data_IF_709727329844
#
_entry.id   IF_709727329844
#
_cell.length_a   1.000
_cell.length_b   1.000
_cell.length_c   1.000
_cell.angle_alpha   90.00
_cell.angle_beta   90.00
_cell.angle_gamma   90.00
#
_symmetry.space_group_name_H-M   'P 1'
#
loop_
_entity.id
_entity.type
_entity.pdbx_description
1 polymer ?
#
# COMPACT_ATOMS: atom_id res chain seq x y z
N UNK A 1 8.91 5.98 -17.49
CA UNK A 1 8.30 5.08 -18.58
C UNK A 1 8.51 5.54 -19.99
N UNK A 2 8.60 4.97 -20.73
CA UNK A 2 9.18 5.40 -22.09
C UNK A 2 7.90 5.55 -22.61
N UNK A 3 7.89 5.72 -24.22
CA UNK A 3 7.01 6.39 -25.21
C UNK A 3 5.63 5.08 -25.51
N UNK A 4 6.71 3.67 -25.82
CA UNK A 4 5.60 2.59 -25.94
C UNK A 4 5.35 2.13 -24.58
N UNK A 5 5.42 2.69 -23.72
CA UNK A 5 4.12 2.51 -22.02
C UNK A 5 5.07 1.81 -21.30
N UNK A 6 6.62 1.42 -21.29
CA UNK A 6 7.16 0.58 -20.49
C UNK A 6 7.78 0.90 -19.30
N UNK A 7 7.68 0.55 -18.22
CA UNK A 7 8.97 0.62 -17.04
C UNK A 7 10.09 1.08 -17.78
N UNK A 8 10.59 2.31 -17.66
CA UNK A 8 12.26 2.32 -17.69
C UNK A 8 13.14 2.16 -16.66
N UNK A 9 12.83 2.91 -15.42
CA UNK A 9 13.38 2.77 -14.17
C UNK A 9 12.20 2.84 -13.20
N UNK A 10 12.95 2.63 -12.19
CA UNK A 10 12.21 2.87 -10.82
C UNK A 10 12.43 2.62 -9.26
N UNK A 11 12.51 3.39 -8.67
CA UNK A 11 13.15 4.11 -6.97
C UNK A 11 11.97 3.75 -6.30
N UNK A 12 12.22 3.07 -5.00
CA UNK A 12 12.00 3.66 -3.63
C UNK A 12 12.01 4.19 -2.28
N UNK A 13 12.10 4.56 -2.03
CA UNK A 13 12.90 4.99 -0.59
C UNK A 13 11.68 5.36 0.53
N UNK A 14 11.94 5.32 1.82
CA UNK A 14 11.21 6.65 2.84
C UNK A 14 11.07 7.23 3.18
N UNK A 15 10.42 8.15 3.15
CA UNK A 15 9.66 9.55 3.12
C UNK A 15 10.78 10.06 4.54
N UNK A 16 11.26 11.17 3.94
CA UNK A 16 11.73 12.33 5.37
C UNK A 16 10.34 12.66 5.65
N UNK A 17 10.73 13.83 6.80
CA UNK A 17 9.22 14.54 7.15
C UNK A 17 9.12 15.81 5.92
N UNK A 18 10.38 16.32 4.80
CA UNK A 18 10.36 16.79 4.14
C UNK A 18 9.70 16.04 2.45
N UNK A 19 8.05 15.78 2.69
CA UNK A 19 7.79 14.82 1.34
C UNK A 19 8.44 15.47 -0.28
N UNK A 20 8.10 16.66 -0.39
CA UNK A 20 9.02 17.22 -1.66
C UNK A 20 10.75 16.85 -1.73
N UNK A 21 11.16 17.29 -0.95
CA UNK A 21 12.73 16.35 -1.24
C UNK A 21 12.68 15.43 -1.26
N UNK A 22 11.55 14.29 -0.63
CA UNK A 22 11.75 12.85 -0.87
C UNK A 22 11.21 12.43 -2.29
N UNK A 23 10.21 12.86 -2.99
CA UNK A 23 9.91 13.25 -4.10
C UNK A 23 11.35 13.24 -5.02
N UNK A 24 11.40 14.24 -4.97
CA UNK A 24 12.91 14.63 -5.98
C UNK A 24 13.68 14.00 -5.80
N UNK A 25 14.39 13.52 -4.65
CA UNK A 25 15.24 11.62 -4.45
C UNK A 25 14.71 11.04 -4.95
N UNK A 26 13.63 10.41 -5.27
CA UNK A 26 12.99 9.19 -5.62
C UNK A 26 13.48 9.66 -6.89
N UNK A 27 13.16 10.79 -7.66
CA UNK A 27 13.02 10.52 -9.48
C UNK A 27 14.91 10.84 -9.32
N UNK A 28 15.34 11.40 -9.13
CA UNK A 28 17.48 11.37 -9.32
C UNK A 28 17.60 10.12 -9.75
N UNK A 29 17.08 9.42 -8.39
CA UNK A 29 17.82 8.21 -8.42
C UNK A 29 17.15 7.13 -9.56
N UNK A 30 15.44 7.23 -9.53
CA UNK A 30 15.60 6.58 -10.79
C UNK A 30 16.32 6.41 -12.30
N UNK A 31 16.43 8.06 -12.68
CA UNK A 31 16.59 8.59 -13.87
C UNK A 31 18.57 7.91 -14.10
N UNK A 32 19.01 8.29 -12.70
CA UNK A 32 20.67 7.89 -12.54
C UNK A 32 20.94 6.86 -13.05
N UNK A 33 20.39 5.18 -12.49
CA UNK A 33 19.91 4.31 -12.70
C UNK A 33 20.11 4.05 -14.35
N UNK A 34 19.60 4.86 -15.08
CA UNK A 34 19.77 4.68 -16.45
C UNK A 34 20.63 5.93 -16.98
N UNK A 35 21.60 6.89 -16.60
CA UNK A 35 22.27 8.04 -17.06
C UNK A 35 21.45 9.06 -17.59
N UNK A 36 19.75 8.79 -16.86
CA UNK A 36 18.94 10.29 -17.80
C UNK A 36 19.67 11.72 -16.79
N UNK A 37 18.35 12.34 -16.96
CA UNK A 37 18.38 13.39 -16.25
C UNK A 37 16.99 14.06 -16.11
N UNK A 38 16.99 15.25 -15.62
CA UNK A 38 15.30 15.87 -15.52
C UNK A 38 14.74 16.33 -16.48
N UNK A 39 15.88 16.93 -17.39
CA UNK A 39 15.85 17.81 -18.92
C UNK A 39 15.02 16.28 -20.38
N UNK A 40 15.60 14.92 -19.79
CA UNK A 40 15.22 13.79 -20.28
C UNK A 40 14.13 13.47 -20.11
N UNK A 41 12.91 14.20 -19.18
CA UNK A 41 11.66 13.94 -18.57
C UNK A 41 10.59 14.92 -19.83
N UNK A 42 9.73 14.44 -20.68
CA UNK A 42 8.92 15.01 -21.46
C UNK A 42 7.63 15.66 -20.69
N UNK A 43 7.15 15.03 -19.60
CA UNK A 43 5.95 15.18 -18.80
C UNK A 43 5.85 14.66 -17.54
N UNK A 44 5.36 15.34 -16.50
CA UNK A 44 5.95 15.06 -15.40
C UNK A 44 3.92 15.32 -14.15
N UNK A 45 3.69 13.78 -14.15
CA UNK A 45 2.66 13.91 -13.03
C UNK A 45 3.02 13.55 -11.51
N UNK A 46 2.67 13.88 -10.43
CA UNK A 46 3.19 13.08 -9.37
C UNK A 46 1.80 13.07 -8.89
N UNK A 47 1.91 12.23 -7.50
CA UNK A 47 0.80 11.92 -6.73
C UNK A 47 1.13 11.54 -6.00
N UNK A 48 0.23 10.47 -5.04
CA UNK A 48 0.04 10.23 -3.41
C UNK A 48 -0.08 11.91 -2.50
N UNK A 49 -0.49 11.65 -0.98
CA UNK A 49 -0.17 12.60 0.28
C UNK A 49 0.65 13.64 -0.24
N UNK A 50 1.46 13.69 -1.01
CA UNK A 50 2.83 14.94 -0.35
C UNK A 50 2.51 15.47 -2.11
N UNK A 51 1.43 15.01 -3.18
CA UNK A 51 1.97 15.85 -4.61
C UNK A 51 1.73 16.88 -4.87
N UNK A 52 0.88 17.79 -4.25
CA UNK A 52 1.35 19.13 -4.43
C UNK A 52 2.88 19.56 -4.12
N UNK A 53 3.19 18.92 -3.05
CA UNK A 53 4.71 19.54 -2.90
C UNK A 53 6.08 19.56 -3.73
N UNK A 54 5.54 18.93 -4.89
CA UNK A 54 6.71 18.53 -5.92
C UNK A 54 6.50 20.19 -6.67
N UNK A 55 7.21 20.63 -6.86
CA UNK A 55 7.44 22.07 -7.57
C UNK A 55 7.55 22.02 -9.11
N UNK A 56 8.69 20.52 -9.86
CA UNK A 56 8.58 20.62 -10.99
C UNK A 56 7.58 19.45 -11.45
N UNK A 57 6.44 19.72 -11.40
CA UNK A 57 5.51 18.54 -11.98
C UNK A 57 4.69 19.39 -12.71
N UNK A 58 4.50 18.70 -13.72
CA UNK A 58 3.32 19.15 -14.97
C UNK A 58 1.78 19.22 -14.35
N UNK A 59 1.70 17.97 -14.25
CA UNK A 59 0.36 18.10 -13.23
C UNK A 59 0.49 17.53 -11.63
N UNK A 60 -0.57 17.35 -11.13
CA UNK A 60 -0.72 16.54 -9.78
C UNK A 60 -2.43 15.72 -9.54
N UNK A 61 -2.18 14.97 -9.46
CA UNK A 61 -3.06 13.59 -9.73
C UNK A 61 -3.81 13.04 -8.26
N UNK A 62 -4.66 12.70 -8.00
CA UNK A 62 -5.34 11.79 -7.09
C UNK A 62 -4.60 10.21 -7.21
N UNK A 63 -4.08 9.72 -6.10
CA UNK A 63 -3.55 8.51 -5.98
C UNK A 63 -4.11 7.21 -5.94
N UNK A 64 -5.54 7.94 -5.66
CA UNK A 64 -6.84 6.66 -5.89
C UNK A 64 -6.76 6.27 -7.62
N UNK A 65 -6.43 7.52 -8.23
CA UNK A 65 -6.87 7.58 -9.68
C UNK A 65 -5.72 6.53 -10.62
N UNK A 66 -4.32 6.97 -9.78
CA UNK A 66 -3.30 6.45 -10.11
C UNK A 66 -3.25 4.61 -9.89
N UNK A 67 -3.82 4.50 -8.51
CA UNK A 67 -3.64 3.07 -8.16
C UNK A 67 -4.85 2.18 -9.42
N UNK A 68 -5.89 3.36 -9.44
CA UNK A 68 -6.97 2.38 -10.01
C UNK A 68 -6.79 2.23 -11.68
N UNK A 69 -5.86 3.06 -12.44
CA UNK A 69 -5.16 3.20 -13.89
C UNK A 69 -4.22 2.20 -13.96
N UNK A 70 -3.22 1.94 -12.75
CA UNK A 70 -1.67 1.52 -13.18
C UNK A 70 -2.68 -0.19 -12.62
N UNK A 71 -3.28 -0.24 -11.92
CA UNK A 71 -4.06 -1.98 -11.58
C UNK A 71 -4.44 -2.10 -12.84
N UNK A 72 -5.53 -1.18 -13.29
CA UNK A 72 -6.02 -2.27 -14.32
C UNK A 72 -5.13 -2.34 -15.77
N UNK A 73 -4.27 -1.51 -15.67
CA UNK A 73 -3.48 -2.02 -17.03
C UNK A 73 -2.56 -3.47 -16.53
N UNK A 74 -2.35 -3.55 -15.86
CA UNK A 74 -1.75 -4.83 -14.72
C UNK A 74 -3.07 -5.78 -14.80
N UNK A 75 -4.20 -5.81 -14.54
CA UNK A 75 -4.89 -6.65 -13.87
C UNK A 75 -6.53 -6.22 -14.62
N UNK A 76 -6.26 -6.33 -15.82
CA UNK A 76 -7.71 -5.77 -16.92
C UNK A 76 -8.86 -5.87 -15.77
N UNK A 77 -9.13 -7.40 -15.28
CA UNK A 77 -10.37 -7.95 -14.86
C UNK A 77 -10.78 -7.36 -13.29
N UNK A 78 -9.72 -6.63 -12.77
CA UNK A 78 -9.91 -5.75 -11.27
C UNK A 78 -10.90 -5.15 -10.98
N UNK A 79 -11.66 -5.56 -10.13
CA UNK A 79 -12.59 -4.93 -9.34
C UNK A 79 -12.71 -4.48 -8.10
N UNK A 80 -11.76 -4.84 -7.29
CA UNK A 80 -11.71 -4.58 -6.11
C UNK A 80 -9.84 -3.51 -5.97
N UNK A 81 -9.50 -2.54 -5.33
CA UNK A 81 -8.23 -2.52 -4.43
C UNK A 81 -8.68 -2.74 -3.10
N UNK A 82 -7.72 -3.25 -2.80
CA UNK A 82 -6.91 -3.47 -1.40
C UNK A 82 -5.47 -2.27 -1.24
N UNK A 83 -5.41 -1.31 -0.80
CA UNK A 83 -4.07 -0.81 -1.02
C UNK A 83 -3.72 -0.18 0.63
N UNK A 84 -2.80 -1.14 1.33
CA UNK A 84 -2.13 -0.68 2.59
C UNK A 84 -0.73 0.10 2.52
N UNK A 85 -0.85 1.48 2.16
CA UNK A 85 0.96 2.07 2.85
C UNK A 85 1.20 2.35 4.03
N UNK A 86 2.46 2.73 4.22
CA UNK A 86 2.89 2.98 5.19
C UNK A 86 2.02 3.98 6.67
N UNK A 87 1.16 4.97 6.27
CA UNK A 87 0.75 5.68 6.75
C UNK A 87 -0.66 6.02 6.59
N UNK A 88 -1.16 5.41 5.39
CA UNK A 88 -2.41 5.58 4.85
C UNK A 88 -3.44 3.76 4.35
N UNK A 89 -4.27 3.97 4.34
CA UNK A 89 -4.63 2.65 3.85
C UNK A 89 -6.14 3.00 3.09
N UNK A 90 -6.36 2.07 1.96
CA UNK A 90 -7.53 2.43 0.95
C UNK A 90 -8.31 1.04 0.28
N UNK A 91 -9.43 1.63 0.15
CA UNK A 91 -10.57 0.69 -0.73
C UNK A 91 -10.78 1.17 -1.58
N UNK A 92 -11.02 1.07 -2.63
CA UNK A 92 -10.98 1.18 -4.20
C UNK A 92 -12.56 0.56 -5.06
N UNK A 93 -13.41 0.37 -5.02
CA UNK A 93 -14.29 0.00 -5.77
C UNK A 93 -14.31 0.59 -7.41
N UNK A 94 -13.79 -0.35 -8.05
CA UNK A 94 -13.38 -0.36 -9.46
C UNK A 94 -14.95 -0.83 -10.59
N UNK A 95 -15.29 -0.11 -11.58
CA UNK A 95 -15.83 -0.70 -12.65
C UNK A 95 -15.45 0.25 -14.12
N UNK A 96 -16.01 0.01 -15.19
CA UNK A 96 -16.05 -0.25 -16.85
C UNK A 96 -15.56 1.68 -16.65
N UNK A 97 -15.82 2.42 -16.07
CA UNK A 97 -16.11 3.90 -16.04
C UNK A 97 -14.48 4.32 -15.19
N UNK A 98 -13.50 3.26 -14.43
CA UNK A 98 -12.76 3.81 -13.44
C UNK A 98 -13.48 3.61 -12.40
N UNK A 99 -13.18 4.26 -11.10
CA UNK A 99 -12.93 4.55 -10.05
C UNK A 99 -14.44 5.09 -9.40
N UNK A 100 -15.52 3.63 -9.32
CA UNK A 100 -16.71 4.33 -8.99
C UNK A 100 -17.06 4.63 -7.35
N UNK A 101 -16.16 4.18 -6.49
CA UNK A 101 -16.13 4.18 -5.20
C UNK A 101 -14.58 3.81 -4.32
N UNK A 102 -14.63 4.71 -2.95
CA UNK A 102 -13.43 4.71 -2.51
C UNK A 102 -13.56 5.09 -1.04
N UNK A 103 -13.08 4.57 -0.11
CA UNK A 103 -12.44 4.75 1.03
C UNK A 103 -11.27 4.48 1.68
N UNK A 104 -10.81 5.68 2.54
CA UNK A 104 -9.65 5.93 2.74
C UNK A 104 -9.05 6.30 3.90
N UNK A 105 -8.40 5.56 4.98
CA UNK A 105 -8.01 5.62 6.13
C UNK A 105 -6.97 7.18 5.79
N UNK A 106 -6.24 7.63 6.45
CA UNK A 106 -4.84 8.63 6.43
C UNK A 106 -4.99 9.05 7.91
N UNK A 107 -5.86 9.32 8.88
CA UNK A 107 -5.84 9.52 10.10
C UNK A 107 -5.20 8.79 11.29
N UNK A 108 -5.36 7.72 11.32
CA UNK A 108 -5.04 6.55 12.25
C UNK A 108 -4.22 5.71 11.82
N UNK A 109 -2.79 5.65 12.41
CA UNK A 109 -2.46 4.23 12.38
C UNK A 109 -2.33 2.86 11.86
N UNK A 110 -3.70 2.84 12.95
CA UNK A 110 -4.42 1.53 13.01
C UNK A 110 -5.00 0.92 11.60
N UNK A 111 -4.39 -0.01 11.14
CA UNK A 111 -4.86 -0.20 9.17
C UNK A 111 -3.79 0.01 8.75
N UNK A 112 -2.82 -0.08 8.48
CA UNK A 112 -1.59 0.72 8.07
C UNK A 112 0.01 0.36 8.20
N UNK A 113 0.88 0.35 7.93
CA UNK A 113 1.96 -0.29 7.74
C UNK A 113 2.56 0.35 8.68
N UNK A 114 2.34 1.40 9.22
CA UNK A 114 2.98 1.94 10.64
C UNK A 114 2.65 1.33 11.63
N UNK A 115 1.38 0.48 11.73
CA UNK A 115 1.23 -0.34 13.02
C UNK A 115 2.03 -1.67 13.12
N UNK A 116 2.39 -2.14 11.86
CA UNK A 116 3.19 -3.53 11.70
C UNK A 116 4.70 -3.39 12.21
N UNK A 117 5.13 -1.74 11.63
CA UNK A 117 6.51 -1.59 11.57
C UNK A 117 6.53 -1.17 13.23
N UNK A 118 5.70 -0.14 14.12
CA UNK A 118 6.17 -0.11 15.31
C UNK A 118 5.68 -1.43 16.08
N UNK A 119 4.93 -2.14 15.88
CA UNK A 119 4.36 -3.15 16.85
C UNK A 119 5.91 -4.17 16.81
N UNK A 120 6.43 -4.76 15.88
CA UNK A 120 7.37 -5.41 14.86
C UNK A 120 8.82 -4.82 15.99
N UNK A 121 9.31 -4.03 15.47
CA UNK A 121 10.46 -3.21 16.10
C UNK A 121 10.15 -3.02 17.53
N UNK A 122 9.32 -2.16 17.90
CA UNK A 122 9.28 -1.71 19.38
C UNK A 122 8.81 -3.22 20.51
N UNK A 123 8.23 -3.80 20.14
CA UNK A 123 7.95 -4.62 20.60
C UNK A 123 8.05 -6.40 20.88
N UNK A 124 7.77 -6.68 19.36
CA UNK A 124 8.66 -7.68 19.31
C UNK A 124 9.90 -8.31 19.11
N UNK A 125 10.89 -6.86 19.22
CA UNK A 125 12.27 -6.89 18.79
C UNK A 125 12.62 -7.71 17.35
N UNK A 126 11.74 -7.89 16.36
CA UNK A 126 12.06 -8.15 15.06
C UNK A 126 11.95 -7.23 13.95
N UNK A 127 12.39 -8.15 12.92
CA UNK A 127 11.91 -6.83 11.73
C UNK A 127 10.66 -6.74 11.09
N UNK A 128 9.87 -6.00 10.68
CA UNK A 128 8.67 -5.71 9.85
C UNK A 128 8.90 -6.62 8.49
N UNK A 129 9.63 -7.05 7.86
CA UNK A 129 9.89 -8.08 6.89
C UNK A 129 9.83 -9.67 7.51
N UNK A 130 10.44 -9.49 8.55
CA UNK A 130 9.99 -10.85 8.63
C UNK A 130 8.38 -11.32 9.83
N UNK A 131 7.79 -10.55 9.87
CA UNK A 131 6.19 -10.31 10.54
C UNK A 131 5.69 -11.65 9.87
N UNK A 132 5.63 -11.51 8.48
CA UNK A 132 4.97 -12.31 7.60
C UNK A 132 5.08 -13.78 7.64
N UNK A 133 6.37 -14.48 7.74
CA UNK A 133 7.06 -15.75 8.03
C UNK A 133 6.52 -16.29 9.54
N UNK A 134 6.38 -15.21 10.64
CA UNK A 134 6.01 -15.63 11.96
C UNK A 134 4.77 -15.80 11.87
N UNK A 135 3.94 -15.34 11.53
CA UNK A 135 2.59 -15.14 11.63
C UNK A 135 1.95 -16.60 10.66
N UNK A 136 2.95 -16.89 9.66
CA UNK A 136 2.10 -18.28 9.04
C UNK A 136 2.66 -19.90 9.75
N UNK A 137 3.69 -18.87 10.83
CA UNK A 137 4.17 -20.18 11.48
C UNK A 137 2.96 -20.61 13.20
N UNK A 138 2.09 -19.72 13.05
CA UNK A 138 1.02 -19.92 14.03
C UNK A 138 0.39 -20.84 14.21
N UNK A 139 -0.14 -21.40 15.73
CA UNK A 139 -1.09 -22.53 15.54
C UNK A 139 -2.13 -22.12 16.26
N UNK A 140 -2.59 -21.03 16.71
CA UNK A 140 -3.46 -20.49 17.50
C UNK A 140 -3.51 -19.01 17.28
N UNK A 141 -3.68 -18.59 16.10
CA UNK A 141 -3.85 -17.06 16.47
C UNK A 141 -4.41 -16.60 17.41
N UNK A 142 -3.56 -15.37 18.25
CA UNK A 142 -4.17 -14.16 19.20
C UNK A 142 -5.03 -13.38 18.48
N UNK A 143 -6.55 -13.37 19.30
CA UNK A 143 -7.74 -12.07 19.35
C UNK A 143 -7.07 -10.97 20.16
N UNK A 144 -7.22 -9.82 19.23
CA UNK A 144 -6.24 -8.63 19.57
C UNK A 144 -8.30 -8.31 20.05
N UNK A 145 -8.58 -7.59 21.54
CA UNK A 145 -9.71 -7.12 21.31
C UNK A 145 -9.61 -5.47 20.76
N UNK A 146 -8.53 -5.12 20.58
CA UNK A 146 -8.77 -3.17 20.00
C UNK A 146 -8.04 -3.08 18.58
N UNK A 147 -8.39 -2.40 17.85
CA UNK A 147 -7.63 -2.20 16.63
C UNK A 147 -6.70 -1.33 16.97
N UNK A 148 -6.65 -0.16 18.08
CA UNK A 148 -5.93 1.26 17.98
C UNK A 148 -4.30 0.61 18.52
N UNK A 149 -3.80 1.10 17.91
CA UNK A 149 -2.39 0.58 17.88
C UNK A 149 -1.81 0.68 19.21
N UNK A 150 -2.15 1.89 20.29
CA UNK A 150 -1.77 2.04 21.40
C UNK A 150 -2.20 1.28 22.58
N UNK A 151 -3.32 1.01 21.90
CA UNK A 151 -3.90 -0.11 23.27
C UNK A 151 -3.40 -1.60 22.40
N UNK A 152 -3.22 -1.77 21.25
CA UNK A 152 -3.04 -2.98 20.89
C UNK A 152 -1.25 -3.63 20.95
N UNK A 153 -0.79 -2.09 21.39
CA UNK A 153 0.96 -2.55 22.28
C UNK A 153 0.50 -2.89 23.78
N UNK A 154 -0.56 -2.51 24.54
CA UNK A 154 -0.60 -2.86 25.88
C UNK A 154 -1.06 -4.32 25.89
N UNK A 155 -1.94 -4.76 25.30
CA UNK A 155 -2.78 -6.17 24.85
C UNK A 155 -1.17 -7.05 24.98
N UNK A 156 -0.20 -7.14 23.78
CA UNK A 156 0.69 -7.69 23.44
C UNK A 156 1.78 -7.70 24.08
N UNK A 157 1.92 -6.48 25.19
CA UNK A 157 2.74 -6.63 26.37
C UNK A 157 2.37 -7.42 26.99
N UNK A 158 1.06 -7.70 27.32
CA UNK A 158 0.23 -8.69 28.49
C UNK A 158 0.43 -10.41 27.41
N UNK A 159 0.38 -10.38 26.53
CA UNK A 159 0.28 -11.13 25.98
C UNK A 159 1.62 -12.08 25.89
N UNK A 160 3.40 -11.08 25.72
CA UNK A 160 4.00 -11.60 25.92
C UNK A 160 4.69 -12.05 27.61
N UNK A 161 4.25 -11.32 28.39
CA UNK A 161 3.98 -11.46 29.47
C UNK A 161 3.35 -12.68 30.32
N UNK A 162 2.73 -13.12 29.11
CA UNK A 162 1.96 -14.82 29.66
C UNK A 162 2.51 -16.17 28.82
N UNK A 163 3.79 -15.78 28.26
CA UNK A 163 4.74 -16.63 27.04
C UNK A 163 3.92 -16.74 26.16
N UNK A 164 2.85 -16.36 26.06
CA UNK A 164 2.47 -16.55 24.38
C UNK A 164 3.86 -16.51 23.25
N UNK A 165 3.62 -17.58 22.16
CA UNK A 165 4.26 -17.22 21.14
C UNK A 165 4.27 -15.70 19.92
N UNK A 166 5.75 -15.28 19.74
CA UNK A 166 5.34 -14.19 18.91
C UNK A 166 4.85 -14.82 17.43
N UNK A 167 4.85 -16.03 17.04
CA UNK A 167 4.08 -16.53 15.90
C UNK A 167 2.85 -16.03 16.12
N UNK A 168 1.98 -16.38 17.61
CA UNK A 168 0.71 -16.81 17.57
C UNK A 168 0.05 -14.72 17.87
N UNK A 169 0.88 -14.24 18.50
CA UNK A 169 1.07 -12.84 18.41
C UNK A 169 0.93 -12.15 16.72
N UNK A 170 2.46 -12.43 15.91
CA UNK A 170 1.99 -12.04 14.67
C UNK A 170 1.00 -12.03 13.77
N UNK A 171 0.13 -13.35 13.81
CA UNK A 171 -0.95 -14.18 13.30
C UNK A 171 -2.29 -13.10 13.57
N UNK A 172 -2.52 -13.07 15.20
CA UNK A 172 -3.26 -11.94 15.94
C UNK A 172 -3.21 -10.42 15.09
N UNK A 173 -2.10 -9.58 15.08
CA UNK A 173 -1.31 -8.33 14.44
C UNK A 173 -2.17 -8.33 12.92
N UNK A 174 -1.65 -9.50 12.25
CA UNK A 174 -2.33 -9.23 10.97
C UNK A 174 -3.39 -9.29 10.95
N UNK A 175 -4.46 -10.21 11.47
CA UNK A 175 -5.91 -10.30 11.70
C UNK A 175 -6.87 -8.88 12.29
N UNK A 176 -6.21 -8.42 12.81
CA UNK A 176 -6.89 -7.13 13.88
C UNK A 176 -6.58 -5.72 12.64
N UNK A 177 -5.52 -5.70 11.77
CA UNK A 177 -5.04 -4.76 10.62
C UNK A 177 -6.05 -4.92 9.52
N UNK A 178 -5.72 -6.75 8.84
CA UNK A 178 -7.04 -6.41 7.92
C UNK A 178 -8.80 -6.39 8.06
N UNK A 179 -8.87 -7.06 9.18
CA UNK A 179 -9.94 -6.68 9.92
C UNK A 179 -10.24 -5.22 9.79
N UNK A 180 -9.78 -4.05 10.50
CA UNK A 180 -9.85 -2.91 10.35
C UNK A 180 -9.92 -1.99 9.14
N UNK A 181 -9.61 -2.52 8.17
CA UNK A 181 -8.93 -2.39 6.57
C UNK A 181 -10.52 -2.75 5.89
N UNK A 182 -10.79 -3.70 5.97
CA UNK A 182 -11.85 -4.64 5.48
C UNK A 182 -13.20 -3.77 5.94
N UNK A 183 -13.37 -3.49 7.40
CA UNK A 183 -14.39 -2.72 8.13
C UNK A 183 -14.71 -1.83 7.38
N UNK A 184 -13.57 -1.20 7.25
CA UNK A 184 -13.79 0.42 6.83
C UNK A 184 -14.29 0.64 4.97
N UNK A 185 -13.56 -0.37 4.44
CA UNK A 185 -14.48 -0.49 3.26
C UNK A 185 -15.94 -1.06 3.17
N UNK A 186 -16.48 -1.81 4.18
CA UNK A 186 -17.88 -2.32 4.14
C UNK A 186 -18.65 -1.27 5.11
N UNK A 187 -18.09 -0.30 5.82
CA UNK A 187 -18.49 0.65 6.18
C UNK A 187 -18.69 1.60 4.95
N UNK A 188 -18.36 2.09 4.32
CA UNK A 188 -18.20 2.94 2.86
C UNK A 188 -19.52 1.76 1.75
N UNK A 189 -20.11 1.03 2.47
CA UNK A 189 -21.01 0.42 1.40
C UNK A 189 -19.86 0.30 -0.26
N UNK A 190 -18.61 -0.29 -0.09
CA UNK A 190 -18.00 -0.97 -1.16
C UNK A 190 -17.97 -2.73 -0.78
N UNK A 191 -18.06 -2.83 -1.92
CA UNK A 191 -18.26 -4.29 -2.39
C UNK A 191 -17.33 -4.86 -2.86
N UNK A 192 -16.59 -6.25 -2.03
CA UNK A 192 -15.28 -6.65 -2.08
C UNK A 192 -15.69 -7.50 -3.61
N UNK A 193 -15.81 -7.01 -4.85
CA UNK A 193 -16.47 -7.69 -5.94
C UNK A 193 -14.81 -8.40 -6.66
N UNK A 194 -14.57 -9.84 -6.83
CA UNK A 194 -13.61 -10.36 -7.55
C UNK A 194 -13.37 -9.22 -8.94
N UNK A 195 -12.25 -9.05 -9.44
CA UNK A 195 -10.92 -9.74 -9.35
C UNK A 195 -10.10 -8.53 -7.72
N UNK A 196 -9.71 -8.91 -6.61
CA UNK A 196 -9.33 -8.23 -5.98
C UNK A 196 -7.75 -8.46 -5.80
N UNK A 197 -7.71 -6.94 -5.60
CA UNK A 197 -6.04 -6.69 -5.99
C UNK A 197 -5.70 -6.38 -4.55
N UNK A 198 -4.26 -6.63 -4.26
CA UNK A 198 -3.66 -6.24 -2.64
C UNK A 198 -2.79 -5.26 -3.31
N UNK A 199 -2.56 -4.16 -2.99
CA UNK A 199 -1.17 -3.04 -3.50
C UNK A 199 -0.67 -2.41 -1.86
N UNK A 200 0.32 -1.82 -2.50
CA UNK A 200 1.17 -0.86 -1.30
C UNK A 200 2.50 -1.71 -0.81
N UNK A 201 2.65 -1.15 -0.05
CA UNK A 201 4.35 -1.68 1.14
C UNK A 201 3.71 -2.91 1.87
N UNK A 202 2.62 -3.25 2.07
CA UNK A 202 2.65 -4.28 3.35
C UNK A 202 2.02 -5.33 2.22
N UNK A 203 1.40 -5.15 1.27
CA UNK A 203 1.30 -6.41 0.03
C UNK A 203 2.06 -7.59 0.20
N UNK A 204 3.69 -7.03 0.02
CA UNK A 204 4.79 -8.23 0.46
C UNK A 204 4.59 -8.46 1.52
N UNK A 205 3.84 -8.22 2.59
CA UNK A 205 3.78 -8.94 3.80
C UNK A 205 3.10 -10.61 3.55
N UNK A 206 3.53 -11.39 3.36
CA UNK A 206 2.65 -12.68 2.89
C UNK A 206 1.91 -13.57 4.09
N UNK A 207 1.67 -12.41 5.65
CA UNK A 207 0.74 -13.09 6.51
C UNK A 207 -0.14 -11.90 6.61
N UNK A 208 -0.28 -11.02 5.92
CA UNK A 208 -1.22 -9.78 5.34
C UNK A 208 -1.49 -10.14 4.11
N UNK A 209 -1.50 -10.84 3.39
CA UNK A 209 -2.22 -11.31 2.22
C UNK A 209 -3.22 -12.35 2.73
N UNK A 210 -2.67 -13.42 3.37
CA UNK A 210 -2.91 -14.85 4.24
C UNK A 210 -4.30 -14.23 5.14
N UNK A 211 -4.08 -13.35 5.73
CA UNK A 211 -5.25 -12.50 6.50
C UNK A 211 -6.37 -11.91 5.98
N UNK A 212 -5.61 -11.32 4.86
CA UNK A 212 -6.86 -10.13 4.34
C UNK A 212 -8.04 -11.55 3.62
N UNK A 213 -7.35 -13.05 2.63
CA UNK A 213 -7.90 -13.96 2.34
C UNK A 213 -8.90 -14.66 3.08
N UNK A 214 -8.05 -14.88 4.31
CA UNK A 214 -8.91 -15.26 5.40
C UNK A 214 -10.53 -14.88 5.42
N UNK A 215 -10.18 -13.37 5.73
CA UNK A 215 -11.77 -12.05 6.06
C UNK A 215 -12.45 -12.42 5.11
N UNK A 216 -11.77 -12.62 4.01
CA UNK A 216 -13.05 -12.52 2.65
C UNK A 216 -12.94 -13.35 2.01
N UNK A 217 -13.07 -14.77 2.86
CA UNK A 217 -12.56 -15.66 2.19
C UNK A 217 -12.66 -15.99 0.77
N UNK A 218 -11.67 -15.44 0.13
CA UNK A 218 -11.21 -14.88 -1.40
C UNK A 218 -9.83 -15.04 -1.31
N UNK A 219 -9.55 -15.55 -2.46
CA UNK A 219 -8.16 -15.28 -2.79
C UNK A 219 -7.95 -13.59 -3.50
N UNK A 220 -6.44 -13.20 -3.03
CA UNK A 220 -6.27 -12.10 -3.55
C UNK A 220 -4.94 -11.68 -4.33
N UNK A 221 -4.73 -11.07 -5.51
CA UNK A 221 -3.85 -10.80 -6.49
C UNK A 221 -2.97 -9.68 -6.47
N UNK A 222 -1.68 -10.21 -5.84
CA UNK A 222 -0.56 -9.04 -5.57
C UNK A 222 0.39 -9.00 -6.53
N UNK A 223 0.40 -7.47 -7.23
CA UNK A 223 0.86 -7.28 -8.62
C UNK A 223 2.63 -7.41 -8.14
N UNK A 224 3.67 -8.14 -8.64
CA UNK A 224 4.92 -8.04 -8.63
C UNK A 224 5.87 -6.99 -8.32
N UNK A 225 5.24 -5.91 -8.60
CA UNK A 225 5.42 -4.72 -7.81
C UNK A 225 4.56 -3.81 -6.94
N UNK A 226 3.67 -4.19 -5.95
CA UNK A 226 2.58 -3.80 -5.19
C UNK A 226 3.12 -2.18 -5.07
N UNK A 227 3.88 -1.35 -4.42
CA UNK A 227 4.61 -0.21 -4.56
C UNK A 227 4.08 0.63 -5.20
N UNK A 228 4.53 0.06 -6.53
CA UNK A 228 4.24 1.04 -7.90
C UNK A 228 3.25 1.67 -8.63
N UNK A 229 2.32 0.71 -8.11
CA UNK A 229 0.57 0.80 -8.94
C UNK A 229 0.38 2.04 -9.05
N UNK A 230 0.39 3.27 -8.19
CA UNK A 230 0.06 4.44 -8.48
C UNK A 230 1.21 5.42 -9.42
N UNK A 231 2.28 5.16 -9.08
CA UNK A 231 3.58 5.90 -10.01
C UNK A 231 3.43 5.68 -11.24
N UNK A 232 3.01 4.27 -11.63
CA UNK A 232 3.06 3.40 -13.03
C UNK A 232 1.86 4.37 -13.68
N UNK A 233 0.65 4.21 -13.02
CA UNK A 233 -0.57 4.75 -13.56
C UNK A 233 -1.00 5.88 -13.59
N UNK A 234 -0.08 7.20 -12.48
CA UNK A 234 0.08 8.38 -13.33
C UNK A 234 1.42 8.87 -14.14
N UNK A 235 2.60 7.96 -14.77
CA UNK A 235 2.91 7.63 -15.64
C UNK A 235 2.34 7.33 -16.55
N UNK A 236 1.60 6.19 -16.96
CA UNK A 236 0.36 5.98 -18.08
C UNK A 236 -0.06 7.28 -18.24
N UNK A 237 -0.92 8.28 -17.78
CA UNK A 237 -1.56 9.23 -17.81
C UNK A 237 -0.58 10.47 -18.25
N UNK A 238 0.54 10.72 -17.39
CA UNK A 238 1.53 11.78 -18.25
C UNK A 238 2.15 11.16 -19.49
N UNK A 239 2.11 10.09 -20.03
CA UNK A 239 2.42 9.37 -21.80
C UNK A 239 0.91 10.19 -22.46
N UNK A 240 0.08 9.76 -21.75
CA UNK A 240 -1.21 9.97 -22.65
C UNK A 240 -1.49 12.10 -22.76
N UNK A 241 -1.01 12.46 -21.84
CA UNK A 241 -1.22 14.03 -22.04
C UNK A 241 -0.07 14.45 -22.52
N UNK A 242 0.80 14.27 -22.48
CA UNK A 242 2.19 14.18 -23.46
C UNK A 242 1.61 14.06 -25.38
N UNK A 243 1.10 12.96 -25.28
CA UNK A 243 0.57 12.62 -27.08
C UNK A 243 -0.54 13.12 -27.16
N UNK A 244 -1.08 13.87 -26.42
CA UNK A 244 -2.13 14.58 -27.02
C UNK A 244 -1.99 16.65 -27.09
N UNK A 245 -0.39 16.96 -26.80
CA UNK A 245 0.14 18.10 -27.15
C UNK A 245 0.52 18.01 -28.74
#
# INVERSE_FOLDING_TARGET
MNDVGEIVSSSILRNSYNLGESGEKALLIALEKKGLSQNDLCYIISTGYGRRTIEFQNEAEPEVIGHAKGTIEIIPTCRTIIDIGGQDSKVIEIDEKGVRKFQMNDKCAAGTGRYLDKLADDILGIKVEQLGEFSLKSKKPIFLSTQCTVFAETEIISYLSSNESIENIASGMHYSLAKRVIQMGKAANIRFKKDIVFSGGVAKNIGMVKAIEDLLEEKVIVPKEPQLTAAFGVALMARERFRAI
#
